data_IF_135190310095
#
_entry.id   IF_135190310095
#
_cell.length_a   1.000
_cell.length_b   1.000
_cell.length_c   1.000
_cell.angle_alpha   90.00
_cell.angle_beta   90.00
_cell.angle_gamma   90.00
#
_symmetry.space_group_name_H-M   'P 1'
#
loop_
_entity.id
_entity.type
_entity.pdbx_description
1 polymer ?
#
# COMPACT_ATOMS: atom_id res chain seq x y z
N UNK A 1 -12.95 5.55 1.74
CA UNK A 1 -11.36 5.03 2.26
C UNK A 1 -11.01 4.72 0.88
N UNK A 2 -11.28 2.96 0.64
CA UNK A 2 -10.32 2.35 -0.25
C UNK A 2 -10.62 3.35 -1.48
N UNK A 3 -11.29 3.84 -2.22
CA UNK A 3 -12.12 4.67 -3.74
C UNK A 3 -10.29 5.41 -3.75
N UNK A 4 -10.04 6.52 -2.70
CA UNK A 4 -9.22 7.63 -2.21
C UNK A 4 -8.05 6.55 -2.64
N UNK A 5 -7.73 5.57 -2.01
CA UNK A 5 -6.58 5.01 -1.82
C UNK A 5 -6.11 3.87 -3.12
N UNK A 6 -6.94 3.74 -3.68
CA UNK A 6 -6.77 3.21 -5.23
C UNK A 6 -6.22 4.27 -6.37
N UNK A 7 -7.12 5.38 -5.99
CA UNK A 7 -7.09 6.42 -7.03
C UNK A 7 -5.46 7.25 -6.70
N UNK A 8 -5.09 7.09 -5.38
CA UNK A 8 -3.28 7.47 -4.91
C UNK A 8 -2.64 6.86 -5.96
N UNK A 9 -2.67 5.46 -5.26
CA UNK A 9 -1.88 4.27 -5.59
C UNK A 9 -2.53 3.12 -6.55
N UNK A 10 -2.17 2.79 -7.64
CA UNK A 10 -3.18 1.94 -8.46
C UNK A 10 -2.20 0.73 -8.67
N UNK A 11 -3.12 -0.66 -8.48
CA UNK A 11 -2.14 -1.60 -9.00
C UNK A 11 -1.69 -1.92 -10.47
N UNK A 12 -0.70 -2.58 -10.57
CA UNK A 12 0.24 -3.02 -12.10
C UNK A 12 -1.28 -3.45 -13.40
N UNK A 13 -1.79 -4.02 -12.74
CA UNK A 13 -3.12 -4.70 -13.66
C UNK A 13 -4.29 -3.83 -13.00
N UNK A 14 -4.65 -2.50 -13.37
CA UNK A 14 -5.64 -1.57 -12.68
C UNK A 14 -6.01 -1.48 -11.02
N UNK A 15 -6.55 -0.44 -10.96
CA UNK A 15 -6.56 0.41 -9.62
C UNK A 15 -7.42 -0.17 -8.53
N UNK A 16 -8.40 -1.46 -9.21
CA UNK A 16 -9.54 -2.18 -8.48
C UNK A 16 -9.23 -3.04 -7.40
N UNK A 17 -9.02 -3.58 -6.24
CA UNK A 17 -8.31 -4.06 -4.68
C UNK A 17 -9.71 -5.35 -5.10
N UNK A 18 -8.58 -6.13 -5.82
CA UNK A 18 -8.67 -7.79 -6.31
C UNK A 18 -9.49 -9.08 -5.12
N UNK A 19 -8.72 -8.61 -4.74
CA UNK A 19 -8.77 -9.88 -3.10
C UNK A 19 -8.46 -9.62 -1.86
N UNK A 20 -8.61 -10.25 -0.85
CA UNK A 20 -8.10 -10.03 0.84
C UNK A 20 -6.79 -10.11 1.14
N UNK A 21 -6.05 -8.71 1.55
CA UNK A 21 -5.04 -8.97 1.89
C UNK A 21 -4.31 -7.80 1.14
N UNK A 22 -4.99 -6.67 0.25
CA UNK A 22 -4.12 -5.83 0.10
C UNK A 22 -3.40 -4.35 0.83
N UNK A 23 -2.86 -4.39 0.84
CA UNK A 23 -2.37 -3.27 1.42
C UNK A 23 -1.43 -2.03 1.49
N UNK A 24 -1.92 -1.18 1.89
CA UNK A 24 -1.19 0.18 1.70
C UNK A 24 -0.33 1.23 3.00
N UNK A 25 0.41 1.14 2.64
CA UNK A 25 1.25 2.48 3.51
C UNK A 25 1.27 3.61 3.09
N UNK A 26 0.74 4.22 4.46
CA UNK A 26 0.37 5.34 4.68
C UNK A 26 1.02 6.51 5.44
N UNK A 27 1.53 7.34 5.19
CA UNK A 27 2.47 8.26 5.68
C UNK A 27 2.09 8.90 6.55
N UNK A 28 2.81 9.83 8.22
CA UNK A 28 2.53 10.73 8.84
C UNK A 28 1.78 11.60 8.37
N UNK A 29 2.19 11.82 7.68
CA UNK A 29 1.76 12.92 6.54
C UNK A 29 0.13 13.28 5.61
N UNK A 30 -0.35 11.86 5.66
CA UNK A 30 -1.15 11.45 5.26
C UNK A 30 -1.51 10.82 3.86
N UNK A 31 -0.36 10.53 3.02
CA UNK A 31 0.09 10.88 2.25
C UNK A 31 0.34 8.93 1.43
N UNK A 32 -0.49 8.64 0.79
CA UNK A 32 -0.42 7.21 0.30
C UNK A 32 0.98 6.48 -0.53
N UNK A 33 2.16 6.15 0.49
CA UNK A 33 3.31 5.81 -0.47
C UNK A 33 4.04 4.75 -1.20
N UNK A 34 3.11 3.65 -0.87
CA UNK A 34 3.38 1.96 -1.63
C UNK A 34 2.10 1.51 -1.11
N UNK A 35 1.64 0.55 -2.54
CA UNK A 35 0.43 -0.59 -2.51
C UNK A 35 1.50 -1.74 -2.48
N UNK A 36 0.71 -2.60 -1.79
CA UNK A 36 1.30 -4.18 -1.76
C UNK A 36 -0.07 -4.94 -2.24
N UNK A 37 1.02 -6.08 -2.93
CA UNK A 37 0.02 -7.43 -3.39
C UNK A 37 -0.54 -8.12 -1.96
N UNK A 38 -1.92 -9.17 -2.11
CA UNK A 38 -1.86 -10.32 -0.95
C UNK A 38 -0.74 -11.22 -0.21
N UNK A 39 -0.02 -11.63 -1.54
CA UNK A 39 0.83 -12.07 -1.79
C UNK A 39 2.33 -11.90 -0.95
N UNK A 40 2.29 -10.41 -1.18
CA UNK A 40 3.84 -9.90 -0.11
C UNK A 40 3.72 -10.08 1.06
N UNK A 41 4.68 -10.81 1.51
CA UNK A 41 4.85 -11.31 3.19
C UNK A 41 5.26 -10.26 4.11
N UNK A 42 4.94 -10.13 5.22
CA UNK A 42 4.75 -8.74 6.26
C UNK A 42 6.78 -8.56 6.38
N UNK A 43 7.09 -9.13 6.39
CA UNK A 43 8.99 -9.17 6.48
C UNK A 43 8.98 -8.69 5.28
N UNK A 44 8.60 -8.56 4.24
CA UNK A 44 9.18 -7.82 2.94
C UNK A 44 8.92 -6.47 3.10
N UNK A 45 7.84 -5.55 3.81
CA UNK A 45 7.49 -4.59 3.69
C UNK A 45 7.97 -3.61 5.03
N UNK A 46 9.04 -4.40 6.05
CA UNK A 46 9.89 -3.73 7.07
C UNK A 46 10.21 -2.45 6.47
N UNK A 47 11.80 -2.64 5.52
CA UNK A 47 12.17 -1.94 4.79
C UNK A 47 11.50 -0.86 4.38
N UNK A 48 10.29 -0.63 3.72
CA UNK A 48 9.55 0.55 3.28
C UNK A 48 8.83 1.20 4.72
N UNK A 49 8.59 0.37 6.15
CA UNK A 49 7.93 0.67 7.02
C UNK A 49 9.31 1.43 7.54
N UNK A 50 10.16 1.39 7.98
CA UNK A 50 11.06 2.01 8.45
C UNK A 50 11.37 3.20 7.94
N UNK A 51 12.04 3.29 6.40
CA UNK A 51 12.02 4.48 6.16
C UNK A 51 10.61 5.07 5.83
N UNK A 52 9.37 5.06 5.95
CA UNK A 52 8.48 5.91 6.64
C UNK A 52 8.51 6.49 7.91
N UNK A 53 9.65 5.91 9.08
CA UNK A 53 9.43 6.39 10.35
C UNK A 53 10.29 8.14 10.46
N UNK A 54 11.07 7.38 9.30
CA UNK A 54 12.57 8.50 9.41
C UNK A 54 11.90 10.21 8.47
#
# INVERSE_FOLDING_TARGET
>A
LYKWLKDEKGGMLGSAIKWNFTKFLVGRDGKVRKRYAPTDTPESLSKDIEAALA
#
